data_IF_568533078718
#
_entry.id   IF_568533078718
#
_cell.length_a   1.000
_cell.length_b   1.000
_cell.length_c   1.000
_cell.angle_alpha   90.00
_cell.angle_beta   90.00
_cell.angle_gamma   90.00
#
_symmetry.space_group_name_H-M   'P 1'
#
loop_
_entity.id
_entity.type
_entity.pdbx_description
1 polymer ?
#
# COMPACT_ATOMS: atom_id res chain seq x y z
N UNK A 1 16.64 8.12 -29.88
CA UNK A 1 15.40 7.20 -29.80
C UNK A 1 15.41 6.10 -29.60
N UNK A 2 16.77 4.99 -29.80
CA UNK A 2 16.25 4.12 -29.11
C UNK A 2 16.07 3.75 -27.49
N UNK A 3 17.00 4.60 -26.66
CA UNK A 3 16.65 4.78 -25.50
C UNK A 3 15.14 4.47 -24.41
N UNK A 4 14.39 5.39 -25.52
CA UNK A 4 12.80 5.46 -25.17
C UNK A 4 12.16 4.58 -25.55
N UNK A 5 13.00 3.78 -26.74
CA UNK A 5 11.93 2.46 -26.85
C UNK A 5 12.23 1.38 -26.24
N UNK A 6 13.47 1.28 -25.55
CA UNK A 6 13.87 0.49 -25.08
C UNK A 6 12.89 0.70 -23.37
N UNK A 7 12.85 1.90 -22.87
CA UNK A 7 12.24 2.86 -21.59
C UNK A 7 10.36 2.55 -21.67
N UNK A 8 10.00 2.48 -22.94
CA UNK A 8 8.56 2.03 -22.93
C UNK A 8 7.75 0.82 -23.44
N UNK A 9 8.84 -0.24 -23.30
CA UNK A 9 9.26 -1.87 -23.59
C UNK A 9 9.15 -2.17 -22.10
N UNK A 10 10.15 -1.45 -21.63
CA UNK A 10 10.06 -2.37 -20.47
C UNK A 10 8.88 -1.53 -19.20
N UNK A 11 8.79 -0.22 -19.47
CA UNK A 11 7.64 0.26 -18.96
C UNK A 11 5.82 -0.82 -19.43
N UNK A 12 5.69 -0.93 -20.50
CA UNK A 12 4.41 -2.10 -20.69
C UNK A 12 4.75 -3.76 -20.13
N UNK A 13 6.27 -4.14 -20.34
CA UNK A 13 6.10 -5.32 -19.55
C UNK A 13 5.93 -5.26 -18.17
N UNK A 14 6.08 -4.46 -17.71
CA UNK A 14 6.19 -4.50 -15.99
C UNK A 14 4.55 -4.08 -15.65
N UNK A 15 3.81 -3.23 -16.43
CA UNK A 15 2.61 -2.90 -16.30
C UNK A 15 1.73 -4.20 -16.80
N UNK A 16 2.39 -5.22 -17.92
CA UNK A 16 1.50 -6.61 -18.64
C UNK A 16 1.24 -7.51 -16.78
N UNK A 17 2.62 -7.01 -16.34
CA UNK A 17 2.43 -8.20 -15.04
C UNK A 17 1.42 -7.71 -14.19
N UNK A 18 1.01 -6.26 -13.66
CA UNK A 18 0.07 -6.29 -13.12
C UNK A 18 -1.72 -6.97 -13.21
N UNK A 19 -0.97 -6.70 -14.87
CA UNK A 19 -2.43 -7.17 -15.23
C UNK A 19 -2.64 -8.65 -14.99
N UNK A 20 -2.14 -9.26 -15.10
CA UNK A 20 -1.62 -10.49 -15.41
C UNK A 20 -2.04 -11.44 -14.11
N UNK A 21 -2.18 -10.58 -13.08
CA UNK A 21 -2.05 -10.99 -11.32
C UNK A 21 -3.75 -10.28 -11.16
N UNK A 22 -3.77 -9.24 -11.67
CA UNK A 22 -5.40 -8.43 -11.55
C UNK A 22 -6.17 -8.44 -12.91
N UNK A 23 -6.47 -9.37 -13.36
CA UNK A 23 -7.21 -9.58 -15.14
C UNK A 23 -8.45 -8.34 -14.91
N UNK A 24 -8.97 -8.83 -13.32
CA UNK A 24 -10.78 -7.95 -13.49
C UNK A 24 -10.65 -6.57 -13.34
N UNK A 25 -9.50 -5.81 -13.59
CA UNK A 25 -9.27 -4.56 -13.44
C UNK A 25 -10.59 -3.46 -14.69
N UNK A 26 -10.96 -2.86 -14.09
CA UNK A 26 -11.72 -1.55 -14.92
C UNK A 26 -11.15 -0.58 -16.03
N UNK A 27 -11.20 -0.34 -17.44
CA UNK A 27 -10.45 0.18 -17.74
C UNK A 27 -9.95 1.47 -16.94
N UNK A 28 -10.52 2.19 -16.42
CA UNK A 28 -10.35 3.40 -15.68
C UNK A 28 -9.61 3.02 -14.57
N UNK A 29 -9.44 1.75 -13.93
CA UNK A 29 -8.40 1.68 -12.98
C UNK A 29 -7.40 1.37 -13.57
N UNK A 30 -7.16 0.58 -14.92
CA UNK A 30 -6.15 0.16 -15.86
C UNK A 30 -5.56 2.03 -16.02
N UNK A 31 -6.27 2.54 -16.51
CA UNK A 31 -5.73 3.96 -16.31
C UNK A 31 -4.92 4.59 -16.28
N UNK A 32 -5.61 4.65 -14.19
CA UNK A 32 -5.20 4.96 -12.83
C UNK A 32 -3.67 4.33 -12.66
N UNK A 33 -3.58 2.91 -12.46
CA UNK A 33 -2.52 2.72 -12.68
C UNK A 33 -1.10 2.91 -13.66
N UNK A 34 -1.65 2.52 -14.74
CA UNK A 34 -0.83 2.94 -15.94
C UNK A 34 -0.39 4.66 -15.87
N UNK A 35 -0.79 5.59 -15.35
CA UNK A 35 -0.57 6.54 -15.33
C UNK A 35 0.42 7.10 -14.01
N UNK A 36 0.73 6.07 -12.88
CA UNK A 36 1.39 5.94 -11.51
C UNK A 36 2.85 6.39 -11.89
N UNK A 37 3.44 5.36 -13.02
CA UNK A 37 4.46 5.62 -13.30
C UNK A 37 5.55 6.77 -14.00
N UNK A 38 4.62 7.74 -14.61
CA UNK A 38 4.79 8.74 -15.06
C UNK A 38 5.26 10.12 -13.40
N UNK A 39 3.93 9.60 -13.21
CA UNK A 39 3.58 10.62 -12.27
C UNK A 39 4.88 10.60 -10.79
N UNK A 40 5.00 9.32 -10.58
CA UNK A 40 5.98 9.49 -9.56
C UNK A 40 7.33 9.23 -10.11
N UNK A 41 7.75 8.97 -11.10
CA UNK A 41 9.04 9.85 -12.16
C UNK A 41 9.38 11.19 -12.00
N UNK A 42 8.36 11.67 -12.13
CA UNK A 42 8.40 13.50 -12.10
C UNK A 42 8.81 13.95 -11.06
N UNK A 43 7.51 13.33 -9.79
CA UNK A 43 7.91 13.86 -8.41
C UNK A 43 9.11 13.31 -7.89
N UNK A 44 9.52 12.30 -8.18
CA UNK A 44 10.71 11.93 -7.42
C UNK A 44 11.97 12.65 -7.87
N UNK A 45 11.85 12.84 -9.16
CA UNK A 45 12.95 13.85 -9.53
C UNK A 45 12.90 14.93 -8.71
N UNK A 46 12.17 15.54 -8.22
CA UNK A 46 11.96 16.85 -6.92
C UNK A 46 11.81 16.37 -5.61
N UNK A 47 10.85 15.03 -5.00
CA UNK A 47 11.05 14.75 -4.17
C UNK A 47 11.48 13.07 -3.65
N UNK A 48 12.68 12.74 -3.17
CA UNK A 48 12.57 11.49 -3.60
C UNK A 48 11.86 10.78 -2.46
N UNK A 49 10.54 10.24 -2.57
CA UNK A 49 9.24 8.96 -1.83
C UNK A 49 10.03 7.46 -2.08
N UNK A 50 10.33 7.28 -3.46
CA UNK A 50 11.17 6.38 -3.97
C UNK A 50 12.68 6.23 -4.17
N UNK A 51 12.81 5.09 -3.31
CA UNK A 51 14.66 5.12 -4.01
C UNK A 51 14.92 5.10 -5.19
N UNK A 52 15.96 6.18 -6.15
CA UNK A 52 15.84 6.70 -7.24
C UNK A 52 16.56 5.30 -8.30
N UNK A 53 16.88 4.12 -7.45
CA UNK A 53 17.39 2.95 -8.08
C UNK A 53 16.23 1.98 -8.10
N UNK A 54 15.14 2.47 -7.46
CA UNK A 54 14.04 1.40 -7.28
C UNK A 54 12.75 2.06 -8.08
N UNK A 55 12.42 3.15 -8.68
CA UNK A 55 11.64 3.74 -9.47
C UNK A 55 11.09 2.78 -10.87
N UNK A 56 12.51 2.21 -11.16
CA UNK A 56 12.31 1.81 -12.52
C UNK A 56 11.38 0.15 -12.33
N UNK A 57 11.13 -0.30 -11.05
CA UNK A 57 10.24 -1.10 -10.37
C UNK A 57 9.12 -0.77 -10.13
N UNK A 58 8.44 0.26 -10.50
CA UNK A 58 7.46 0.90 -9.41
C UNK A 58 6.40 -0.10 -9.18
N UNK A 59 5.56 -0.81 -10.38
CA UNK A 59 5.27 -1.78 -10.47
C UNK A 59 5.23 -3.14 -9.81
N UNK A 60 6.27 -4.09 -9.65
CA UNK A 60 6.31 -5.15 -8.76
C UNK A 60 6.90 -4.53 -7.36
N UNK A 61 7.95 -3.72 -7.33
CA UNK A 61 8.74 -3.64 -5.76
C UNK A 61 7.21 -2.36 -4.98
N UNK A 62 6.02 -1.63 -5.61
CA UNK A 62 5.82 -0.93 -5.25
C UNK A 62 4.30 -0.76 -4.98
N UNK A 63 3.84 -1.40 -6.57
CA UNK A 63 2.03 -1.23 -6.85
C UNK A 63 1.84 -2.83 -6.42
N UNK A 64 2.58 -3.96 -7.11
CA UNK A 64 2.36 -5.06 -6.59
C UNK A 64 2.17 -5.72 -5.16
N UNK A 65 3.05 -5.31 -4.46
CA UNK A 65 3.53 -5.00 -3.31
C UNK A 65 2.28 -5.07 -2.56
N UNK A 66 1.71 -3.23 -2.77
CA UNK A 66 0.72 -2.68 -1.91
C UNK A 66 -0.62 -3.88 -2.03
N UNK A 67 -0.82 -4.39 -3.26
CA UNK A 67 -1.73 -5.45 -3.60
C UNK A 67 -1.98 -6.81 -3.21
N UNK A 68 -0.29 -6.87 -2.65
CA UNK A 68 -0.24 -8.26 -1.75
C UNK A 68 -0.99 -8.29 -0.74
N UNK A 69 -1.79 -7.16 0.10
CA UNK A 69 -2.81 -7.20 1.06
C UNK A 69 -4.17 -7.44 0.66
N UNK A 70 -4.08 -7.57 -0.58
CA UNK A 70 -5.71 -8.28 -1.25
C UNK A 70 -5.99 -9.57 -1.16
N UNK A 71 -4.73 -10.54 -1.08
CA UNK A 71 -4.81 -11.85 -0.11
C UNK A 71 -4.67 -12.36 1.18
N UNK A 72 -4.38 -11.39 1.61
CA UNK A 72 -5.76 -11.40 3.19
C UNK A 72 -6.83 -11.00 3.40
N UNK A 73 -7.24 -9.78 2.65
CA UNK A 73 -8.38 -9.04 2.82
C UNK A 73 -9.25 -8.44 1.55
N UNK A 74 -10.19 -8.47 0.84
CA UNK A 74 -10.80 -7.76 0.12
C UNK A 74 -11.76 -6.95 0.90
N UNK A 75 -11.29 -5.75 1.00
CA UNK A 75 -12.39 -4.73 1.64
C UNK A 75 -13.71 -4.47 0.69
N UNK A 76 -14.87 -4.65 1.63
CA UNK A 76 -16.45 -4.43 1.56
C UNK A 76 -16.15 -2.90 1.13
N UNK A 77 -17.44 -2.48 0.17
CA UNK A 77 -17.83 -1.31 0.15
C UNK A 77 -18.10 -0.54 1.16
N UNK A 78 -17.60 0.76 1.43
CA UNK A 78 -17.83 1.68 2.70
C UNK A 78 -16.81 1.80 4.02
N UNK A 79 -16.15 0.42 3.60
CA UNK A 79 -14.27 0.15 4.84
C UNK A 79 -14.11 1.40 4.84
N UNK A 80 -13.75 2.05 6.24
CA UNK A 80 -12.22 2.98 6.28
C UNK A 80 -11.03 2.65 6.84
N UNK A 81 -10.13 2.72 5.56
CA UNK A 81 -8.73 2.18 6.27
C UNK A 81 -7.38 3.25 6.14
N UNK A 82 -6.98 2.92 7.33
CA UNK A 82 -5.71 4.00 7.62
C UNK A 82 -4.28 3.44 6.66
N UNK A 83 -3.82 4.28 6.08
CA UNK A 83 -2.34 3.76 5.55
C UNK A 83 -1.56 4.99 6.74
N UNK A 84 -0.61 4.36 7.28
CA UNK A 84 0.31 4.83 8.65
C UNK A 84 1.60 4.76 7.90
N UNK A 85 2.15 5.78 7.59
CA UNK A 85 3.63 6.12 6.88
C UNK A 85 3.18 5.53 6.13
N UNK A 86 2.66 6.38 5.26
CA UNK A 86 2.12 6.02 3.62
C UNK A 86 3.49 6.56 2.68
N UNK A 87 4.58 7.46 3.38
CA UNK A 87 5.59 8.26 2.38
C UNK A 87 4.81 8.61 1.13
N UNK A 88 4.66 7.98 0.22
CA UNK A 88 4.33 9.05 -1.06
C UNK A 88 3.30 8.13 -1.25
N UNK A 89 2.40 7.37 -0.90
CA UNK A 89 1.41 7.35 -0.91
C UNK A 89 1.46 5.18 -1.04
N UNK A 90 1.99 4.75 -0.57
CA UNK A 90 2.27 3.31 -0.60
C UNK A 90 2.09 2.68 0.71
N UNK A 91 1.25 1.72 0.88
CA UNK A 91 0.54 1.24 -0.04
C UNK A 91 -1.00 1.85 -0.01
N UNK A 92 -1.93 2.93 0.18
CA UNK A 92 -2.53 3.86 0.11
C UNK A 92 -3.26 3.70 -1.25
N UNK A 93 -2.28 4.13 -2.17
CA UNK A 93 -2.92 5.02 -3.12
C UNK A 93 -3.48 3.95 -4.30
N UNK A 94 -1.95 2.83 -4.08
CA UNK A 94 -2.59 1.40 -5.18
C UNK A 94 -3.89 0.82 -4.57
N UNK A 95 -4.14 0.44 -3.32
CA UNK A 95 -5.21 0.23 -2.58
C UNK A 95 -6.36 1.12 -2.83
N UNK A 96 -6.75 2.12 -3.23
CA UNK A 96 -7.67 3.02 -3.04
C UNK A 96 -8.29 3.33 -4.89
N UNK A 97 -6.93 2.98 -5.65
CA UNK A 97 -7.57 2.27 -6.85
C UNK A 97 -7.89 0.85 -6.97
N UNK A 98 -8.14 0.13 -6.45
CA UNK A 98 -8.48 -1.44 -6.15
C UNK A 98 -9.63 -1.44 -5.94
N UNK A 99 -9.94 -0.50 -4.59
CA UNK A 99 -11.39 -0.35 -3.63
C UNK A 99 -12.10 1.36 -3.96
N UNK A 100 -12.80 1.45 -5.03
CA UNK A 100 -12.59 2.95 -5.03
C UNK A 100 -13.79 3.24 -4.04
N UNK A 101 -14.73 2.24 -3.75
CA UNK A 101 -15.91 2.23 -2.49
C UNK A 101 -15.24 2.37 -0.88
N UNK A 102 -14.02 2.35 -0.78
CA UNK A 102 -13.69 2.35 0.41
C UNK A 102 -12.58 3.17 0.29
N UNK A 103 -12.96 4.43 1.95
CA UNK A 103 -12.57 5.42 2.09
C UNK A 103 -10.94 5.21 3.14
N UNK A 104 -10.06 5.46 1.92
CA UNK A 104 -8.42 5.70 2.39
C UNK A 104 -8.03 7.13 2.91
N UNK A 105 -7.76 7.17 4.45
CA UNK A 105 -6.78 8.19 4.78
C UNK A 105 -5.12 7.96 4.85
N UNK A 106 -4.56 8.45 4.37
CA UNK A 106 -3.22 8.59 4.02
C UNK A 106 -2.29 9.38 5.20
N UNK A 107 -1.61 9.07 6.31
CA UNK A 107 -0.70 9.67 7.25
C UNK A 107 0.61 9.65 7.15
N UNK A 108 1.37 10.61 6.91
CA UNK A 108 2.51 10.72 7.20
C UNK A 108 3.35 12.41 8.12
N UNK A 109 4.52 11.96 8.43
CA UNK A 109 4.98 12.78 9.65
C UNK A 109 5.75 13.86 8.45
N UNK A 110 6.13 13.48 7.20
CA UNK A 110 7.02 14.29 6.42
C UNK A 110 5.75 15.00 5.72
N UNK A 111 5.77 16.24 5.57
CA UNK A 111 5.01 17.44 4.47
C UNK A 111 4.77 16.65 3.42
N UNK A 112 5.99 17.01 2.99
CA UNK A 112 6.61 16.79 1.50
C UNK A 112 6.30 15.65 0.84
N UNK A 113 6.20 14.12 1.58
CA UNK A 113 5.87 13.28 1.38
C UNK A 113 3.83 12.71 0.84
N UNK A 114 3.78 13.36 1.99
CA UNK A 114 1.88 14.09 1.75
C UNK A 114 1.62 14.51 0.40
N UNK A 115 2.57 15.63 0.47
CA UNK A 115 2.13 16.92 -1.35
C UNK A 115 2.06 16.00 -2.30
N UNK A 116 2.97 14.88 -2.42
CA UNK A 116 3.47 14.02 -3.54
C UNK A 116 1.93 13.11 -3.41
N UNK A 117 1.65 12.32 -2.27
CA UNK A 117 0.15 11.79 -2.75
C UNK A 117 -0.53 12.21 -3.08
N UNK A 118 -0.88 13.63 -2.47
CA UNK A 118 -1.96 14.62 -2.29
C UNK A 118 -2.36 14.76 -4.58
N UNK A 119 -0.92 15.14 -4.87
CA UNK A 119 -0.82 15.82 -6.47
C UNK A 119 -0.92 14.44 -7.39
N UNK A 120 -0.52 13.16 -6.44
CA UNK A 120 -0.86 11.55 -7.58
C UNK A 120 -2.21 11.36 -7.55
N UNK A 121 -2.77 11.06 -6.06
CA UNK A 121 -4.11 10.95 -6.21
C UNK A 121 -4.99 11.80 -6.84
N UNK A 122 -4.97 13.21 -6.83
CA UNK A 122 -5.65 14.42 -7.75
C UNK A 122 -5.46 14.19 -9.09
N UNK A 123 -4.51 13.62 -9.34
CA UNK A 123 -4.08 13.38 -10.94
C UNK A 123 -4.59 12.39 -11.48
N UNK A 124 -4.64 11.49 -10.84
CA UNK A 124 -5.44 10.40 -10.96
C UNK A 124 -6.96 10.21 -10.66
N UNK A 125 -7.39 11.09 -10.40
CA UNK A 125 -8.80 11.10 -10.12
C UNK A 125 -9.13 10.41 -8.94
N UNK A 126 -8.86 10.19 -8.08
CA UNK A 126 -9.16 9.73 -6.80
C UNK A 126 -10.21 10.26 -5.94
N UNK A 127 -11.55 10.26 -5.83
CA UNK A 127 -12.39 10.62 -4.78
C UNK A 127 -12.41 10.74 -3.52
N UNK A 128 -12.38 9.51 -3.27
CA UNK A 128 -12.66 8.92 -1.74
C UNK A 128 -11.34 8.55 -1.14
N UNK A 129 -10.34 9.23 -1.15
CA UNK A 129 -9.09 9.52 -0.59
C UNK A 129 -8.84 10.60 0.63
N UNK A 130 -8.22 10.86 1.54
CA UNK A 130 -7.72 11.67 2.47
C UNK A 130 -6.11 11.63 2.88
N UNK A 131 -5.92 12.73 2.71
CA UNK A 131 -4.35 12.94 3.63
C UNK A 131 -4.17 13.40 4.85
N UNK A 132 -3.55 13.69 5.74
CA UNK A 132 -2.75 14.14 6.94
C UNK A 132 -1.93 14.41 7.33
N UNK A 133 -0.97 15.37 7.12
CA UNK A 133 0.03 15.88 7.80
C UNK A 133 0.21 15.63 9.06
N UNK A 134 0.54 14.30 9.61
CA UNK A 134 0.85 14.50 11.45
C UNK A 134 1.75 13.30 11.76
N UNK A 135 2.23 13.14 13.00
CA UNK A 135 2.68 11.81 13.75
C UNK A 135 1.24 10.97 13.93
N UNK A 136 1.62 9.29 13.65
CA UNK A 136 0.99 8.24 14.23
C UNK A 136 0.38 8.77 15.72
N UNK A 137 0.70 9.34 16.45
CA UNK A 137 0.58 9.29 17.77
C UNK A 137 -0.85 10.42 17.92
N UNK A 138 -1.06 11.20 16.79
CA UNK A 138 -1.81 12.36 16.89
C UNK A 138 -3.04 12.43 16.49
N UNK A 139 -2.82 11.25 15.57
CA UNK A 139 -4.46 10.60 14.57
C UNK A 139 -4.98 9.96 15.75
N UNK A 140 -6.64 10.55 15.89
CA UNK A 140 -7.75 10.21 16.45
C UNK A 140 -8.63 9.60 15.87
N UNK A 141 -8.28 9.68 14.47
CA UNK A 141 -9.83 9.03 14.04
C UNK A 141 -9.55 7.42 14.23
N UNK A 142 -11.04 7.18 14.21
CA UNK A 142 -11.26 5.32 13.80
C UNK A 142 -11.52 4.77 12.93
N UNK A 143 -10.52 3.63 12.39
CA UNK A 143 -10.84 3.22 10.96
C UNK A 143 -11.50 1.17 11.15
N UNK A 144 -11.92 0.70 10.13
CA UNK A 144 -11.93 -0.66 10.27
C UNK A 144 -10.40 -1.06 10.21
N UNK A 145 -9.71 -0.44 9.14
CA UNK A 145 -8.06 -1.45 9.28
C UNK A 145 -7.19 -0.08 9.31
N UNK A 146 -5.93 -0.70 9.35
CA UNK A 146 -4.82 0.06 9.77
C UNK A 146 -3.97 -0.68 8.99
N UNK A 147 -3.55 -0.02 7.78
CA UNK A 147 -2.60 -1.05 6.63
C UNK A 147 -1.14 0.21 6.97
N UNK A 148 -0.29 -0.93 6.54
CA UNK A 148 0.91 -0.22 7.24
C UNK A 148 2.43 -0.78 5.94
N UNK A 149 3.56 -0.43 5.77
CA UNK A 149 4.39 -0.76 4.62
C UNK A 149 5.54 -0.13 5.59
N UNK A 150 6.36 -1.69 6.38
CA UNK A 150 7.90 -0.95 6.57
C UNK A 150 8.28 -0.10 7.40
N UNK A 151 7.21 0.64 8.71
CA UNK A 151 7.55 2.04 9.52
C UNK A 151 8.38 1.45 10.64
N UNK A 152 8.18 0.47 11.38
CA UNK A 152 8.62 0.07 12.85
C UNK A 152 8.22 -1.57 13.01
N UNK A 153 8.50 -1.68 14.31
CA UNK A 153 8.53 -3.22 14.78
C UNK A 153 7.36 -3.30 14.51
N UNK A 154 6.41 -4.94 14.46
CA UNK A 154 4.89 -5.16 14.69
C UNK A 154 4.45 -4.93 16.12
N UNK A 155 5.39 -4.81 17.02
CA UNK A 155 4.59 -4.72 18.43
C UNK A 155 4.50 -3.17 18.73
N UNK A 156 5.67 -1.90 18.26
CA UNK A 156 5.37 -0.96 18.20
C UNK A 156 4.51 -0.42 17.71
N UNK A 157 3.95 -0.87 15.92
CA UNK A 157 3.09 -0.47 15.21
C UNK A 157 1.77 -0.73 15.83
N UNK A 158 1.46 -1.62 16.57
CA UNK A 158 0.06 -2.82 17.38
C UNK A 158 -0.37 -1.17 18.05
N UNK A 159 0.98 -1.44 19.28
CA UNK A 159 0.82 -0.31 20.02
C UNK A 159 -0.01 1.01 19.80
N UNK A 160 0.76 1.27 18.71
CA UNK A 160 0.46 2.86 18.05
C UNK A 160 -1.01 2.92 17.58
N UNK A 161 -1.99 2.02 17.05
CA UNK A 161 -2.78 2.13 16.07
C UNK A 161 -3.78 0.95 16.60
N UNK A 162 -3.96 0.00 17.63
CA UNK A 162 -4.67 -0.09 18.70
C UNK A 162 -6.09 1.13 18.92
N UNK A 163 -5.43 1.82 19.37
CA UNK A 163 -6.92 3.10 19.75
C UNK A 163 -7.18 3.98 18.43
N UNK A 164 -7.06 3.59 17.21
CA UNK A 164 -7.31 4.04 16.06
C UNK A 164 -8.52 2.93 15.15
N UNK A 165 -8.69 1.33 15.95
CA UNK A 165 -9.46 0.71 15.45
C UNK A 165 -10.49 0.91 15.78
N UNK A 166 -11.83 0.79 14.67
CA UNK A 166 -13.34 0.85 15.18
C UNK A 166 -14.06 -0.65 15.80
N UNK A 167 -14.72 -0.95 16.85
CA UNK A 167 -15.10 -2.18 17.18
C UNK A 167 -16.44 -2.48 16.63
N UNK A 168 -16.96 -1.92 15.49
CA UNK A 168 -18.29 -2.11 14.60
C UNK A 168 -17.56 -2.96 13.36
N UNK A 169 -17.92 -4.33 13.52
CA UNK A 169 -17.02 -4.98 12.01
C UNK A 169 -17.95 -5.21 10.87
N UNK A 170 -17.67 -4.99 9.57
CA UNK A 170 -18.25 -4.86 8.40
C UNK A 170 -17.41 -5.76 7.48
N UNK A 171 -16.33 -6.19 7.64
CA UNK A 171 -15.15 -7.31 6.65
C UNK A 171 -15.69 -8.02 7.48
N UNK A 172 -14.80 -9.38 6.43
CA UNK A 172 -14.83 -10.91 6.81
C UNK A 172 -13.72 -10.90 7.74
N UNK A 173 -12.75 -10.18 8.11
CA UNK A 173 -12.56 -10.53 9.53
C UNK A 173 -12.08 -9.10 10.02
N UNK A 174 -12.33 -9.74 11.69
CA UNK A 174 -12.56 -8.49 12.32
C UNK A 174 -11.60 -7.58 12.25
N UNK A 175 -11.31 -6.40 12.83
CA UNK A 175 -10.82 -5.12 12.41
C UNK A 175 -9.60 -5.10 12.97
N UNK A 176 -8.60 -4.89 12.33
CA UNK A 176 -7.10 -4.85 12.92
C UNK A 176 -6.17 -3.91 12.18
N UNK A 177 -5.04 -4.36 12.25
CA UNK A 177 -4.10 -4.01 11.53
C UNK A 177 -2.83 -4.54 10.53
N UNK A 178 -2.88 -4.27 9.46
CA UNK A 178 -2.31 -5.42 8.00
C UNK A 178 -1.15 -4.87 7.95
N UNK A 179 -0.07 -5.16 7.86
CA UNK A 179 1.28 -4.89 7.12
C UNK A 179 2.01 -5.58 6.73
N UNK A 180 2.76 -4.45 5.60
CA UNK A 180 3.53 -5.70 4.58
C UNK A 180 5.04 -5.60 5.41
N UNK A 181 5.38 -6.75 5.08
CA UNK A 181 7.07 -6.85 5.55
C UNK A 181 7.69 -7.61 5.33
N UNK A 182 9.00 -7.77 5.22
CA UNK A 182 10.10 -8.22 4.36
C UNK A 182 11.08 -8.88 5.73
N UNK A 183 12.21 -10.31 5.34
CA UNK A 183 12.80 -10.75 5.73
C UNK A 183 12.51 -11.92 7.19
N UNK A 184 13.32 -12.31 7.90
CA UNK A 184 12.86 -13.20 9.28
C UNK A 184 12.01 -12.16 10.65
N UNK A 185 10.70 -12.33 10.90
CA UNK A 185 9.86 -12.27 11.36
C UNK A 185 9.39 -12.86 12.62
N UNK A 186 9.80 -13.98 12.36
CA UNK A 186 9.81 -15.01 13.82
C UNK A 186 9.58 -14.46 15.18
N UNK A 187 10.42 -13.35 15.47
CA UNK A 187 10.80 -12.66 16.59
C UNK A 187 9.94 -11.60 17.06
N UNK A 188 9.54 -11.09 15.65
CA UNK A 188 8.51 -9.86 15.74
C UNK A 188 6.83 -10.88 16.11
N UNK A 189 6.10 -11.59 15.50
CA UNK A 189 5.52 -12.11 15.11
C UNK A 189 5.02 -13.16 16.72
N UNK A 190 5.90 -13.61 17.26
CA UNK A 190 6.05 -14.57 18.55
C UNK A 190 5.22 -14.01 19.83
N UNK A 191 5.13 -12.36 20.05
CA UNK A 191 4.17 -11.97 20.67
C UNK A 191 2.91 -12.37 20.64
N UNK A 192 2.52 -12.51 19.56
CA UNK A 192 1.01 -12.20 19.12
C UNK A 192 0.54 -13.79 17.69
N UNK A 193 1.59 -14.60 18.47
CA UNK A 193 1.42 -16.13 17.55
C UNK A 193 -0.02 -16.95 17.66
N UNK A 194 -0.85 -16.36 18.78
CA UNK A 194 -2.42 -16.28 18.84
C UNK A 194 -3.05 -15.86 17.94
N UNK A 195 -2.35 -14.65 17.30
CA UNK A 195 -3.98 -13.95 16.76
C UNK A 195 -3.54 -13.44 15.73
N UNK A 196 -1.89 -13.49 15.47
CA UNK A 196 -1.48 -13.35 14.15
C UNK A 196 -1.47 -13.97 13.06
N UNK A 197 -1.75 -13.69 11.66
CA UNK A 197 -1.82 -14.33 10.69
C UNK A 197 -0.55 -13.79 9.83
N UNK A 198 0.26 -14.17 9.58
CA UNK A 198 1.47 -14.21 8.48
C UNK A 198 1.29 -14.80 6.92
N UNK A 199 1.89 -14.24 6.28
CA UNK A 199 1.26 -14.54 4.78
C UNK A 199 2.60 -14.61 3.68
N UNK A 200 3.10 -15.26 2.93
CA UNK A 200 3.87 -15.44 2.74
C UNK A 200 3.66 -14.81 0.94
N UNK A 201 4.34 -13.86 0.47
CA UNK A 201 3.42 -13.32 -0.96
C UNK A 201 4.37 -14.11 -2.08
N UNK A 202 5.41 -14.91 -1.95
CA UNK A 202 5.64 -15.59 -2.75
C UNK A 202 5.01 -17.07 -3.28
N UNK A 203 4.37 -16.98 -2.60
CA UNK A 203 3.45 -18.47 -2.57
C UNK A 203 2.19 -17.71 -3.77
N UNK A 204 2.22 -16.48 -4.13
CA UNK A 204 1.00 -15.59 -4.43
C UNK A 204 1.43 -14.56 -5.85
N UNK A 205 2.77 -14.39 -5.86
CA UNK A 205 3.66 -13.34 -6.93
C UNK A 205 4.99 -14.13 -6.70
N UNK A 206 5.47 -14.60 -8.33
CA UNK A 206 6.42 -14.87 -8.82
C UNK A 206 7.65 -14.37 -9.03
N UNK A 207 7.62 -13.08 -9.02
CA UNK A 207 8.83 -12.39 -8.69
C UNK A 207 9.67 -12.38 -7.64
N UNK A 208 11.02 -12.18 -7.39
CA UNK A 208 12.28 -12.64 -7.01
C UNK A 208 11.92 -11.64 -5.51
N UNK A 209 11.41 -10.41 -5.83
CA UNK A 209 11.39 -9.62 -5.19
C UNK A 209 10.19 -10.28 -3.78
N UNK A 210 9.50 -11.18 -4.10
CA UNK A 210 8.60 -11.35 -3.15
C UNK A 210 9.11 -12.51 -2.20
N UNK A 211 10.53 -13.36 -2.40
CA UNK A 211 10.61 -13.80 -1.97
C UNK A 211 10.91 -14.15 -0.38
N UNK A 212 11.13 -12.95 0.08
CA UNK A 212 11.35 -12.46 1.64
C UNK A 212 10.00 -11.13 1.64
N UNK A 213 8.78 -11.20 1.23
CA UNK A 213 7.74 -10.46 1.41
C UNK A 213 6.77 -11.11 1.65
N UNK A 214 6.19 -10.52 2.98
CA UNK A 214 4.83 -11.06 3.49
C UNK A 214 4.07 -10.01 4.12
N UNK A 215 2.59 -10.59 4.23
CA UNK A 215 1.67 -9.68 4.75
C UNK A 215 1.46 -10.50 6.34
N UNK A 216 1.14 -9.53 7.35
CA UNK A 216 0.96 -9.90 8.59
C UNK A 216 -0.25 -9.36 8.98
N UNK A 217 -1.11 -9.75 9.32
CA UNK A 217 -2.30 -9.49 10.16
C UNK A 217 -2.26 -9.41 11.70
N UNK A 218 -3.16 -8.49 12.18
CA UNK A 218 -3.36 -8.68 13.53
C UNK A 218 -4.80 -8.35 13.89
N UNK A 219 -5.73 -9.03 14.78
CA UNK A 219 -6.86 -8.31 15.08
C UNK A 219 -7.00 -7.85 16.36
N UNK A 220 -7.38 -6.37 16.29
CA UNK A 220 -7.43 -5.62 17.44
C UNK A 220 -8.77 -5.08 17.51
#
# INVERSE_FOLDING_TARGET
MEQNTEKFSILNSQFSILTSYFPDLTDRQKEQYAALYDLYTDWNAKINVISRKDIENLYPHHVLHSLGITHMLRFKPGSSVMDLGTGGGFPGIPLAILFPETHFHLVDSIGKKIKVGQAVAEAIGLEIISFRHCRGEEEKQLFDFVVSRAVMPLADLVKLVRKNIKKEQINALPNGLICLKGGELAHEILPFRNQAISMDLKDHFKEEFFETKKVVYVPL
#
